data_IF_003458808887
#
_entry.id   IF_003458808887
#
_cell.length_a   1.000
_cell.length_b   1.000
_cell.length_c   1.000
_cell.angle_alpha   90.00
_cell.angle_beta   90.00
_cell.angle_gamma   90.00
#
_symmetry.space_group_name_H-M   'P 1'
#
loop_
_entity.id
_entity.type
_entity.pdbx_description
1 polymer ?
#
# COMPACT_ATOMS: atom_id res chain seq x y z
N UNK A 1 11.23 -24.36 39.67
CA UNK A 1 10.66 -23.23 40.51
C UNK A 1 10.14 -22.36 38.98
N UNK A 2 8.73 -21.96 39.25
CA UNK A 2 8.38 -20.59 38.23
C UNK A 2 8.64 -19.70 39.41
N UNK A 3 9.35 -18.65 38.16
CA UNK A 3 9.57 -17.10 38.96
C UNK A 3 8.08 -16.14 38.38
N UNK A 4 7.96 -16.44 40.32
CA UNK A 4 6.60 -15.68 40.29
C UNK A 4 6.84 -14.62 39.91
N UNK A 5 6.06 -13.60 38.71
CA UNK A 5 5.90 -11.99 38.17
C UNK A 5 5.45 -11.50 39.47
N UNK A 6 5.92 -10.17 39.87
CA UNK A 6 5.22 -9.40 41.03
C UNK A 6 4.44 -8.59 40.31
N UNK A 7 3.63 -8.21 41.15
CA UNK A 7 2.00 -6.71 40.43
C UNK A 7 2.78 -6.03 39.00
N UNK A 8 3.63 -5.18 40.32
CA UNK A 8 4.78 -3.96 39.10
C UNK A 8 5.25 -4.54 38.06
N UNK A 9 6.01 -5.66 37.86
CA UNK A 9 6.61 -5.83 36.84
C UNK A 9 5.49 -6.35 35.55
N UNK A 10 4.08 -7.30 36.27
CA UNK A 10 3.14 -7.27 35.55
C UNK A 10 2.52 -5.94 34.94
N UNK A 11 2.56 -4.78 35.50
CA UNK A 11 1.97 -3.52 35.32
C UNK A 11 2.82 -3.02 34.38
N UNK A 12 4.38 -2.60 34.44
CA UNK A 12 5.32 -2.37 33.56
C UNK A 12 4.78 -3.38 32.46
N UNK A 13 4.74 -4.44 31.97
CA UNK A 13 4.90 -5.05 31.05
C UNK A 13 3.47 -4.80 30.37
N UNK A 14 2.42 -5.22 30.78
CA UNK A 14 1.23 -4.53 30.01
C UNK A 14 1.28 -2.44 29.43
N UNK A 15 2.05 -1.50 30.11
CA UNK A 15 2.15 -0.74 29.87
C UNK A 15 3.00 -0.63 28.10
N UNK A 16 4.32 -1.57 28.57
CA UNK A 16 4.92 -1.45 27.67
C UNK A 16 4.18 -2.54 26.12
N UNK A 17 3.33 -3.26 26.09
CA UNK A 17 2.27 -3.90 25.24
C UNK A 17 1.22 -2.39 24.17
N UNK A 18 0.94 -1.93 25.80
CA UNK A 18 0.19 -0.71 25.23
C UNK A 18 0.80 -0.09 24.24
N UNK A 19 1.98 0.87 24.49
CA UNK A 19 2.34 1.59 23.86
C UNK A 19 3.09 1.15 22.66
N UNK A 20 3.29 -0.34 22.36
CA UNK A 20 3.49 -1.06 21.49
C UNK A 20 2.69 -0.87 20.10
N UNK A 21 1.15 -1.54 20.66
CA UNK A 21 0.30 -1.54 20.33
C UNK A 21 -0.13 -0.20 19.32
N UNK A 22 -0.46 0.65 20.28
CA UNK A 22 -0.73 2.30 19.94
C UNK A 22 0.14 2.85 18.58
N UNK A 23 1.72 2.70 18.78
CA UNK A 23 2.52 2.51 17.82
C UNK A 23 2.23 1.83 16.88
N UNK A 24 1.85 0.57 16.62
CA UNK A 24 1.37 -0.06 15.43
C UNK A 24 0.71 0.48 14.69
N UNK A 25 -0.90 0.96 15.37
CA UNK A 25 -1.80 1.59 14.84
C UNK A 25 -1.76 2.58 14.04
N UNK A 26 -0.72 3.76 14.68
CA UNK A 26 -0.49 4.85 13.89
C UNK A 26 0.42 4.39 12.81
N UNK A 27 1.37 3.85 13.00
CA UNK A 27 2.16 3.15 11.56
C UNK A 27 1.41 2.83 10.45
N UNK A 28 0.07 2.09 11.01
CA UNK A 28 -0.70 1.71 10.20
C UNK A 28 -1.55 2.24 9.36
N UNK A 29 -2.15 3.60 10.15
CA UNK A 29 -2.84 4.16 9.57
C UNK A 29 -2.11 5.29 8.23
N UNK A 30 -0.90 5.12 9.03
CA UNK A 30 -0.03 6.23 7.66
C UNK A 30 0.16 5.37 6.53
N UNK A 31 0.62 4.06 6.78
CA UNK A 31 0.05 3.26 5.39
C UNK A 31 -0.85 3.27 4.91
N UNK A 32 -2.16 3.30 5.16
CA UNK A 32 -3.05 3.34 4.89
C UNK A 32 -3.44 4.91 3.87
N UNK A 33 -2.83 6.05 4.57
CA UNK A 33 -3.06 7.13 4.05
C UNK A 33 -2.61 7.11 3.03
N UNK A 34 -0.92 6.34 3.03
CA UNK A 34 -0.05 6.46 1.55
C UNK A 34 -0.67 5.65 0.33
N UNK A 35 -1.48 4.31 0.84
CA UNK A 35 -2.29 3.35 -0.05
C UNK A 35 -3.13 4.53 -0.95
N UNK A 36 -4.44 4.61 0.44
CA UNK A 36 -5.29 6.21 -0.47
C UNK A 36 -4.78 7.30 -1.42
N UNK A 37 -3.80 7.96 -0.95
CA UNK A 37 -3.23 8.96 -1.88
C UNK A 37 -2.53 8.23 -3.43
N UNK A 38 -2.00 7.00 -3.51
CA UNK A 38 -1.48 6.56 -4.61
C UNK A 38 -2.07 5.78 -5.54
N UNK A 39 -3.74 5.33 -4.84
CA UNK A 39 -4.95 5.34 -5.53
C UNK A 39 -5.35 6.26 -6.36
N UNK A 40 -5.25 7.55 -5.64
CA UNK A 40 -5.96 8.64 -5.87
C UNK A 40 -4.74 9.26 -7.45
N UNK A 41 -3.73 9.34 -6.91
CA UNK A 41 -2.75 9.50 -8.24
C UNK A 41 -2.79 9.28 -9.75
N UNK A 42 -3.02 7.43 -9.19
CA UNK A 42 -3.40 6.31 -10.14
C UNK A 42 -4.57 6.78 -11.34
N UNK A 43 -5.54 6.78 -10.55
CA UNK A 43 -6.90 7.62 -10.92
C UNK A 43 -6.74 8.73 -11.60
N UNK A 44 -5.92 9.62 -11.47
CA UNK A 44 -5.33 10.67 -12.68
C UNK A 44 -4.80 10.50 -13.33
N UNK A 45 -3.77 9.59 -13.25
CA UNK A 45 -2.51 9.57 -14.29
C UNK A 45 -3.78 8.11 -15.65
N UNK A 46 -4.42 7.23 -14.87
CA UNK A 46 -5.34 7.12 -16.12
C UNK A 46 -6.19 7.79 -16.73
N UNK A 47 -6.81 8.48 -16.25
CA UNK A 47 -7.83 9.54 -16.98
C UNK A 47 -6.85 10.21 -18.15
N UNK A 48 -5.82 10.43 -17.39
CA UNK A 48 -4.91 11.45 -18.06
C UNK A 48 -4.45 10.17 -19.74
N UNK A 49 -3.99 9.12 -19.25
CA UNK A 49 -4.15 7.98 -20.19
C UNK A 49 -5.33 8.17 -21.36
N UNK A 50 -6.39 8.06 -20.73
CA UNK A 50 -7.59 7.44 -21.75
C UNK A 50 -8.43 9.06 -22.18
N UNK A 51 -7.71 10.10 -21.99
CA UNK A 51 -7.84 11.62 -22.27
C UNK A 51 -6.98 11.42 -23.91
N UNK A 52 -5.87 10.88 -23.68
CA UNK A 52 -4.73 10.86 -24.92
C UNK A 52 -5.34 9.94 -25.56
N UNK A 53 -5.37 8.89 -25.61
CA UNK A 53 -6.36 7.33 -26.57
C UNK A 53 -7.49 8.43 -26.68
N UNK A 54 -8.49 9.13 -26.55
CA UNK A 54 -9.37 9.39 -27.00
C UNK A 54 -9.21 10.32 -28.12
N UNK A 55 -8.31 11.33 -28.20
CA UNK A 55 -8.07 12.34 -28.87
C UNK A 55 -7.52 11.45 -30.09
N UNK A 56 -6.74 10.83 -29.19
CA UNK A 56 -5.13 9.76 -30.64
C UNK A 56 -6.66 9.02 -31.87
N UNK A 57 -7.36 8.39 -30.98
CA UNK A 57 -8.46 7.34 -31.94
C UNK A 57 -9.03 8.19 -33.14
N UNK A 58 -9.46 9.69 -33.36
CA UNK A 58 -9.77 10.29 -34.18
C UNK A 58 -9.42 10.75 -35.63
N UNK A 59 -7.54 10.19 -35.88
CA UNK A 59 -7.37 10.11 -36.53
C UNK A 59 -6.27 8.89 -36.95
N UNK A 60 -5.81 9.06 -37.64
CA UNK A 60 -4.77 7.65 -38.36
C UNK A 60 -3.58 7.30 -37.18
N UNK A 61 -3.74 6.80 -36.04
CA UNK A 61 -2.44 6.91 -35.70
C UNK A 61 -1.41 5.81 -35.80
N UNK A 62 -0.35 6.52 -35.80
CA UNK A 62 1.06 5.35 -36.09
C UNK A 62 0.91 4.31 -35.12
N UNK A 63 1.50 3.20 -35.76
CA UNK A 63 1.80 1.98 -34.92
C UNK A 63 2.39 1.67 -33.95
N UNK A 64 3.58 3.34 -33.64
CA UNK A 64 3.97 3.20 -32.89
C UNK A 64 3.42 4.38 -31.66
N UNK A 65 2.68 4.51 -31.39
CA UNK A 65 1.75 5.41 -30.58
C UNK A 65 0.54 4.67 -30.43
N UNK A 66 -0.13 3.44 -30.62
CA UNK A 66 -0.67 2.42 -30.64
C UNK A 66 -0.16 1.13 -29.64
N UNK A 67 0.77 0.72 -29.74
CA UNK A 67 2.01 0.00 -29.18
C UNK A 67 2.15 0.53 -27.71
N UNK A 68 2.40 1.86 -27.72
CA UNK A 68 3.04 2.68 -26.13
C UNK A 68 1.55 3.01 -25.59
N UNK A 69 0.32 3.28 -26.35
CA UNK A 69 -0.96 3.19 -25.84
C UNK A 69 -1.67 1.74 -25.14
N UNK A 70 -1.14 0.94 -25.47
CA UNK A 70 -1.51 -0.85 -25.30
C UNK A 70 -0.12 -0.82 -23.82
N UNK A 71 0.52 -0.46 -24.13
CA UNK A 71 1.90 -0.57 -22.90
C UNK A 71 1.54 0.10 -21.74
N UNK A 72 1.16 1.53 -21.76
CA UNK A 72 0.71 2.15 -20.62
C UNK A 72 -0.59 1.28 -19.96
N UNK A 73 -1.62 0.97 -21.04
CA UNK A 73 -3.04 0.41 -20.05
C UNK A 73 -2.42 -0.84 -19.40
N UNK A 74 -1.44 -1.67 -19.82
CA UNK A 74 -1.17 -2.91 -19.23
C UNK A 74 -0.54 -2.74 -18.32
N UNK A 75 0.81 -1.52 -17.97
CA UNK A 75 0.95 -1.32 -17.00
C UNK A 75 0.06 -0.79 -15.85
N UNK A 76 -1.46 0.22 -16.28
CA UNK A 76 -1.87 0.69 -15.07
C UNK A 76 -3.15 -0.51 -14.77
N UNK A 77 -3.25 -1.61 -15.44
CA UNK A 77 -3.61 -2.87 -15.08
C UNK A 77 -2.84 -3.04 -13.76
N UNK A 78 -1.11 -3.71 -14.26
CA UNK A 78 -0.63 -4.28 -12.96
C UNK A 78 -0.58 -3.60 -12.10
N UNK A 79 -0.11 -2.25 -11.73
CA UNK A 79 -0.48 -0.91 -10.87
C UNK A 79 -1.55 -1.40 -10.09
N UNK A 80 -2.82 -1.51 -10.67
CA UNK A 80 -4.17 -1.69 -9.65
C UNK A 80 -4.02 -3.16 -8.79
N UNK A 81 -3.74 -3.94 -9.84
CA UNK A 81 -3.43 -5.11 -9.31
C UNK A 81 -2.51 -4.94 -7.72
N UNK A 82 -1.55 -4.71 -7.50
CA UNK A 82 -0.88 -4.40 -7.08
C UNK A 82 -1.15 -3.41 -5.71
N UNK A 83 -1.82 -2.55 -6.04
CA UNK A 83 -2.79 -1.74 -4.70
C UNK A 83 -3.73 -2.54 -4.48
N UNK A 84 -4.11 -3.60 -4.98
CA UNK A 84 -5.58 -4.23 -4.56
C UNK A 84 -5.04 -5.48 -3.54
N UNK A 85 -3.87 -5.82 -3.97
CA UNK A 85 -2.90 -6.93 -2.97
C UNK A 85 -2.34 -5.66 -1.80
N UNK A 86 -1.72 -4.51 -1.82
CA UNK A 86 -1.66 -4.09 -0.83
C UNK A 86 -2.81 -4.03 0.30
N UNK A 87 -3.77 -3.54 -0.33
CA UNK A 87 -5.08 -3.29 0.63
C UNK A 87 -5.15 -4.71 1.64
N UNK A 88 -5.23 -5.87 0.50
CA UNK A 88 -5.54 -6.96 1.59
C UNK A 88 -4.60 -7.31 2.50
N UNK A 89 -3.11 -7.41 2.02
CA UNK A 89 -2.27 -6.94 3.33
C UNK A 89 -2.71 -6.07 4.64
N UNK A 90 -2.78 -4.71 4.46
CA UNK A 90 -3.19 -3.86 5.44
C UNK A 90 -4.38 -3.97 5.66
N UNK A 91 -5.25 -4.57 5.38
CA UNK A 91 -6.46 -5.29 6.01
C UNK A 91 -6.25 -6.74 7.00
N UNK A 92 -5.34 -7.55 6.40
CA UNK A 92 -4.98 -8.61 7.45
C UNK A 92 -4.70 -7.67 8.56
N UNK A 93 -3.25 -7.14 8.76
CA UNK A 93 -2.91 -6.37 9.73
C UNK A 93 -3.74 -5.99 10.14
N UNK A 94 -4.82 -4.85 10.03
CA UNK A 94 -5.46 -4.30 11.12
C UNK A 94 -6.42 -5.31 11.56
N UNK A 95 -6.85 -6.39 11.33
CA UNK A 95 -7.48 -6.91 12.19
C UNK A 95 -6.72 -7.87 12.70
N UNK A 96 -5.08 -8.13 12.64
CA UNK A 96 -4.54 -8.84 13.41
C UNK A 96 -4.44 -7.75 14.90
N UNK A 97 -4.29 -6.40 14.44
CA UNK A 97 -3.66 -5.66 15.43
C UNK A 97 -5.07 -5.64 16.33
N UNK A 98 -6.65 -5.41 15.66
CA UNK A 98 -7.76 -5.34 16.67
C UNK A 98 -7.69 -6.64 17.42
N UNK A 99 -7.06 -7.83 17.16
CA UNK A 99 -7.01 -9.23 17.73
C UNK A 99 -6.29 -8.60 19.13
N UNK A 100 -5.14 -8.50 19.10
CA UNK A 100 -4.25 -8.12 19.75
C UNK A 100 -4.67 -7.27 20.86
N UNK A 101 -5.73 -5.93 20.51
CA UNK A 101 -5.99 -4.98 21.66
C UNK A 101 -7.07 -5.77 22.46
N UNK A 102 -7.94 -6.94 21.61
CA UNK A 102 -8.91 -7.13 22.41
C UNK A 102 -8.24 -8.61 23.73
N UNK A 103 -7.34 -8.87 22.86
CA UNK A 103 -6.17 -9.94 23.77
C UNK A 103 -5.45 -9.05 25.46
N UNK A 104 -5.32 -7.80 24.97
CA UNK A 104 -4.28 -6.80 25.94
C UNK A 104 -5.61 -5.83 26.87
N UNK A 105 -6.88 -6.02 26.37
CA UNK A 105 -7.88 -5.46 27.46
C UNK A 105 -8.45 -6.71 28.16
N UNK A 106 -7.98 -7.72 27.96
CA UNK A 106 -8.37 -9.26 28.50
C UNK A 106 -7.72 -8.84 29.88
N UNK A 107 -6.45 -8.69 29.08
CA UNK A 107 -5.18 -8.94 30.52
C UNK A 107 -5.37 -8.01 31.05
N UNK A 108 -5.60 -6.64 30.61
CA UNK A 108 -5.76 -5.49 32.22
C UNK A 108 -6.72 -5.79 33.00
N UNK A 109 -7.83 -6.39 32.37
CA UNK A 109 -8.85 -7.10 33.05
C UNK A 109 -8.55 -8.49 34.50
N UNK A 110 -7.82 -8.84 33.54
CA UNK A 110 -7.63 -10.30 34.30
C UNK A 110 -5.76 -10.11 35.45
N UNK A 111 -5.89 -10.60 36.03
CA UNK A 111 -4.41 -10.57 36.76
C UNK A 111 -3.67 -12.13 37.11
N UNK A 112 -4.46 -12.83 37.07
CA UNK A 112 -4.34 -14.13 36.79
C UNK A 112 -3.96 -15.12 35.76
N UNK A 113 -3.81 -14.58 34.97
CA UNK A 113 -3.72 -15.51 33.50
C UNK A 113 -2.96 -14.22 32.26
N UNK A 114 -2.26 -12.94 32.84
CA UNK A 114 -1.91 -11.98 32.17
C UNK A 114 -0.63 -12.63 31.26
N UNK A 115 0.20 -13.62 31.71
CA UNK A 115 1.17 -13.81 30.94
C UNK A 115 1.24 -14.56 29.62
N UNK A 116 0.25 -15.51 29.56
CA UNK A 116 0.11 -16.27 28.26
C UNK A 116 -0.87 -15.67 27.45
N UNK A 117 -1.62 -14.57 27.77
CA UNK A 117 -2.34 -13.43 26.88
C UNK A 117 -1.66 -12.59 26.41
N UNK A 118 -0.31 -12.09 27.33
CA UNK A 118 0.78 -11.05 26.43
C UNK A 118 1.35 -11.71 25.57
N UNK A 119 1.95 -13.05 25.54
CA UNK A 119 2.17 -13.70 24.26
C UNK A 119 1.62 -13.91 23.08
N UNK A 120 0.19 -13.70 23.45
CA UNK A 120 -0.47 -14.02 22.10
C UNK A 120 -0.74 -12.75 21.59
N UNK A 121 -0.69 -11.61 22.63
CA UNK A 121 -0.80 -10.29 22.06
C UNK A 121 0.70 -10.01 21.17
N UNK A 122 1.77 -10.69 21.72
CA UNK A 122 3.37 -10.30 20.77
C UNK A 122 3.18 -11.24 19.91
N UNK A 123 2.14 -12.13 19.60
CA UNK A 123 2.25 -12.65 17.98
C UNK A 123 1.40 -12.12 17.28
N UNK A 124 -0.06 -11.66 17.71
CA UNK A 124 -0.30 -11.11 16.48
C UNK A 124 0.16 -9.52 16.33
N UNK A 125 0.99 -9.15 17.30
CA UNK A 125 1.62 -7.45 17.22
C UNK A 125 2.87 -8.18 15.86
N UNK A 126 3.48 -9.41 15.93
CA UNK A 126 4.43 -9.93 14.68
C UNK A 126 3.64 -9.82 13.58
N UNK A 127 2.47 -10.87 13.82
CA UNK A 127 1.85 -10.75 12.81
C UNK A 127 1.25 -9.86 12.02
N UNK A 128 0.71 -9.05 12.35
CA UNK A 128 0.27 -7.57 12.00
C UNK A 128 1.63 -7.03 10.99
N UNK A 129 2.95 -6.72 11.79
CA UNK A 129 4.41 -6.35 11.02
C UNK A 129 4.55 -7.06 9.95
N UNK A 130 5.03 -8.26 10.23
CA UNK A 130 4.84 -9.05 8.98
C UNK A 130 3.91 -8.70 7.20
N UNK A 131 2.64 -8.69 7.72
CA UNK A 131 1.91 -8.15 6.60
C UNK A 131 2.22 -6.47 6.07
N UNK A 132 2.23 -5.85 6.91
CA UNK A 132 2.38 -4.24 6.66
C UNK A 132 3.90 -4.21 6.08
N UNK A 133 5.00 -5.09 6.44
CA UNK A 133 6.26 -5.15 5.06
C UNK A 133 6.11 -5.60 4.27
N UNK A 134 5.39 -6.64 3.69
CA UNK A 134 4.79 -7.48 2.45
C UNK A 134 4.24 -6.12 1.77
N UNK A 135 3.26 -5.49 2.58
CA UNK A 135 2.48 -4.41 1.68
C UNK A 135 3.44 -3.00 1.48
N UNK A 136 4.53 -2.52 1.92
CA UNK A 136 5.67 -2.11 1.59
C UNK A 136 6.39 -2.29 0.68
N UNK A 137 6.49 -3.57 0.81
CA UNK A 137 7.67 -4.40 -0.71
C UNK A 137 6.72 -4.08 -1.89
N UNK A 138 5.49 -4.18 -1.53
CA UNK A 138 4.34 -3.95 -2.87
C UNK A 138 4.13 -2.55 -3.29
N UNK A 139 4.17 -1.57 -2.31
CA UNK A 139 4.23 -0.32 -1.83
C UNK A 139 5.33 0.29 -3.21
N UNK A 140 6.66 -0.17 -2.89
CA UNK A 140 7.84 0.00 -3.44
C UNK A 140 8.14 -0.62 -5.05
N UNK A 141 7.40 -1.98 -4.97
CA UNK A 141 7.44 -2.51 -6.45
C UNK A 141 6.19 -1.46 -7.02
N UNK A 142 4.95 -1.21 -6.93
CA UNK A 142 3.99 -0.44 -7.29
C UNK A 142 4.80 1.54 -8.16
N UNK A 143 5.38 1.47 -6.86
CA UNK A 143 6.53 2.82 -7.65
C UNK A 143 7.32 2.51 -8.57
N UNK A 144 8.30 1.96 -8.63
CA UNK A 144 9.12 1.23 -9.82
C UNK A 144 7.93 1.17 -11.24
N UNK A 145 6.91 0.60 -11.01
CA UNK A 145 5.76 0.53 -12.15
C UNK A 145 5.46 1.89 -12.26
N UNK A 146 5.16 2.83 -11.67
CA UNK A 146 4.97 4.14 -11.68
C UNK A 146 5.95 5.07 -12.84
N UNK A 147 7.18 5.05 -12.14
CA UNK A 147 7.96 5.24 -12.65
C UNK A 147 8.15 5.23 -14.46
N UNK A 148 8.01 3.45 -15.09
CA UNK A 148 8.14 2.94 -16.14
C UNK A 148 6.84 3.52 -16.81
N UNK A 149 5.79 3.87 -16.26
CA UNK A 149 4.26 4.10 -17.02
C UNK A 149 4.23 5.59 -17.12
N UNK A 150 5.23 6.84 -16.22
CA UNK A 150 5.72 8.36 -16.70
C UNK A 150 6.46 8.21 -18.06
N UNK A 151 7.47 7.32 -18.07
CA UNK A 151 8.19 7.08 -18.81
C UNK A 151 7.43 6.24 -20.62
N UNK A 152 6.87 6.13 -20.40
CA UNK A 152 6.14 5.28 -21.63
C UNK A 152 5.09 6.93 -21.41
N UNK A 153 4.63 7.64 -21.03
CA UNK A 153 3.13 8.81 -21.30
C UNK A 153 4.48 9.58 -21.57
N UNK A 154 5.68 10.03 -21.58
CA UNK A 154 6.73 10.84 -22.13
C UNK A 154 7.10 10.74 -23.53
N UNK A 155 6.91 9.28 -24.14
CA UNK A 155 7.26 8.83 -25.02
C UNK A 155 5.91 8.93 -26.49
N UNK A 156 4.99 8.52 -25.62
CA UNK A 156 3.30 9.56 -26.10
C UNK A 156 3.68 10.38 -26.64
N UNK A 157 4.05 11.63 -25.64
CA UNK A 157 4.21 12.98 -25.82
C UNK A 157 4.80 13.19 -27.05
N UNK A 158 5.88 13.36 -26.71
CA UNK A 158 7.04 13.17 -27.52
C UNK A 158 6.54 12.93 -29.16
N UNK A 159 5.72 11.44 -29.25
CA UNK A 159 5.56 11.01 -30.48
C UNK A 159 4.36 11.93 -31.15
N UNK A 160 3.31 12.38 -30.03
CA UNK A 160 2.23 13.61 -30.53
C UNK A 160 2.83 14.96 -31.54
N UNK A 161 4.28 15.67 -30.31
CA UNK A 161 4.54 16.73 -30.60
C UNK A 161 5.90 16.49 -32.16
N UNK A 162 5.94 15.37 -32.53
CA UNK A 162 6.75 15.16 -33.77
C UNK A 162 5.56 15.39 -35.02
N UNK A 163 4.77 14.47 -34.85
CA UNK A 163 3.27 14.41 -35.64
C UNK A 163 2.35 15.98 -36.30
N UNK A 164 2.92 17.09 -34.97
CA UNK A 164 2.37 18.14 -34.97
C UNK A 164 3.70 19.10 -35.99
N UNK A 165 4.53 19.48 -35.32
CA UNK A 165 6.08 19.82 -36.28
C UNK A 165 5.91 19.44 -37.82
N UNK A 166 6.41 17.64 -37.93
CA UNK A 166 5.86 17.96 -39.28
C UNK A 166 4.78 18.20 -39.88
N UNK A 167 3.82 18.39 -39.73
CA UNK A 167 2.33 18.95 -40.26
C UNK A 167 2.30 20.85 -40.13
N UNK A 168 3.38 21.14 -39.61
CA UNK A 168 3.09 22.15 -39.89
C UNK A 168 4.16 22.72 -40.18
N UNK A 169 5.23 22.17 -41.16
CA UNK A 169 6.45 22.09 -42.03
C UNK A 169 6.53 21.83 -42.97
N UNK A 170 5.25 21.22 -43.54
CA UNK A 170 4.52 20.92 -45.06
C UNK A 170 3.48 21.77 -45.61
#
# INVERSE_FOLDING_TARGET
>A
MKQEITLAELTKKLEKHEANLESCFEKWEKDQCNLITLKRNLRNVRESVNNIIGDTSKGTASLSLKKNLNKAKGLLETINLELSNIESHLTISHETLLRAKRHLTKAQASSVQTGSILDTVTTYLTQSQAERHTAQELLDKADSLQEQLKGIINQIKATFNNVISQKEQG
#
